data_IF_074725910423
#
_entry.id   IF_074725910423
#
_cell.length_a   1.000
_cell.length_b   1.000
_cell.length_c   1.000
_cell.angle_alpha   90.00
_cell.angle_beta   90.00
_cell.angle_gamma   90.00
#
_symmetry.space_group_name_H-M   'P 1'
#
loop_
_entity.id
_entity.type
_entity.pdbx_description
1 polymer ?
#
# COMPACT_ATOMS: atom_id res chain seq x y z
N UNK A 1 -4.02 9.20 -6.79
CA UNK A 1 -2.48 8.99 -6.57
C UNK A 1 -1.99 7.74 -6.91
N UNK A 2 -2.77 6.94 -7.34
CA UNK A 2 -2.42 5.62 -7.95
C UNK A 2 -2.04 5.26 -9.43
N UNK A 3 -2.06 6.40 -10.40
CA UNK A 3 -1.25 6.79 -11.65
C UNK A 3 0.09 6.97 -11.74
N UNK A 4 0.29 8.18 -10.88
CA UNK A 4 1.27 8.24 -10.94
C UNK A 4 2.71 7.43 -10.16
N UNK A 5 2.35 6.58 -9.45
CA UNK A 5 3.20 5.44 -9.33
C UNK A 5 3.80 4.93 -10.35
N UNK A 6 3.10 4.59 -11.84
CA UNK A 6 3.63 3.48 -12.48
C UNK A 6 4.23 4.97 -13.97
N UNK A 7 4.05 5.84 -13.81
CA UNK A 7 4.49 7.26 -14.68
C UNK A 7 6.16 7.14 -14.36
N UNK A 8 6.83 6.75 -12.86
CA UNK A 8 7.66 7.33 -13.09
C UNK A 8 8.76 5.55 -13.22
N UNK A 9 9.04 6.10 -14.57
CA UNK A 9 9.81 4.87 -15.03
C UNK A 9 11.21 4.81 -14.56
N UNK A 10 11.49 4.20 -13.31
CA UNK A 10 12.48 2.78 -12.89
C UNK A 10 12.63 2.37 -14.07
N UNK A 11 13.75 2.07 -14.51
CA UNK A 11 14.75 1.04 -16.01
C UNK A 11 14.24 -0.03 -15.56
N UNK A 12 13.10 -0.55 -15.08
CA UNK A 12 12.70 -2.11 -14.60
C UNK A 12 11.65 -2.42 -15.48
N UNK A 13 11.69 -3.88 -15.28
CA UNK A 13 10.31 -4.45 -16.18
C UNK A 13 9.26 -5.03 -15.59
N UNK A 14 9.55 -4.93 -14.23
CA UNK A 14 8.78 -4.56 -12.87
C UNK A 14 9.14 -4.88 -11.69
N UNK A 15 8.28 -4.41 -10.86
CA UNK A 15 8.85 -4.54 -9.55
C UNK A 15 7.91 -5.35 -8.41
N UNK A 16 8.04 -6.18 -7.44
CA UNK A 16 6.74 -6.81 -6.57
C UNK A 16 7.64 -6.50 -5.02
N UNK A 17 6.31 -6.64 -3.95
CA UNK A 17 6.87 -6.15 -2.69
C UNK A 17 5.77 -7.15 -1.81
N UNK A 18 6.09 -7.22 -1.25
CA UNK A 18 5.73 -7.99 0.40
C UNK A 18 5.95 -6.97 1.79
N UNK A 19 4.69 -6.23 1.87
CA UNK A 19 5.23 -4.89 3.28
C UNK A 19 4.45 -6.03 4.29
N UNK A 20 5.40 -6.16 5.99
CA UNK A 20 4.57 -7.10 6.81
C UNK A 20 4.67 -5.75 7.31
N UNK A 21 4.00 -5.43 8.26
CA UNK A 21 3.96 -4.20 9.75
C UNK A 21 3.45 -5.27 11.06
N UNK A 22 3.91 -4.49 12.31
CA UNK A 22 2.54 -4.80 13.57
C UNK A 22 1.29 -3.66 13.20
N UNK A 23 1.12 -4.37 14.66
CA UNK A 23 -0.49 -3.85 14.14
C UNK A 23 -0.30 -2.36 14.50
N UNK A 24 0.12 -1.54 14.51
CA UNK A 24 0.47 -0.06 14.85
C UNK A 24 1.49 0.77 14.27
N UNK A 25 2.20 -0.29 12.99
CA UNK A 25 2.59 0.44 12.28
C UNK A 25 4.37 0.64 12.69
N UNK A 26 4.81 0.29 13.84
CA UNK A 26 6.22 0.43 14.55
C UNK A 26 6.93 -0.70 13.87
N UNK A 27 6.82 -1.22 13.54
CA UNK A 27 7.74 -2.44 13.18
C UNK A 27 7.67 -2.73 11.76
N UNK A 28 8.05 -2.29 10.71
CA UNK A 28 8.02 -2.31 9.69
C UNK A 28 8.52 -3.30 8.58
N UNK A 29 9.16 -4.07 7.48
CA UNK A 29 9.61 -4.46 7.05
C UNK A 29 9.23 -5.14 5.59
N UNK A 30 9.66 -4.65 4.22
CA UNK A 30 9.34 -4.64 2.98
C UNK A 30 10.59 -5.97 2.84
N UNK A 31 9.90 -6.84 2.10
CA UNK A 31 10.66 -7.62 1.28
C UNK A 31 10.60 -7.10 -0.59
N UNK A 32 11.30 -6.87 -1.63
CA UNK A 32 10.94 -6.01 -2.72
C UNK A 32 11.98 -6.86 -3.69
N UNK A 33 11.45 -7.05 -4.83
CA UNK A 33 12.02 -7.69 -6.03
C UNK A 33 11.73 -6.98 -7.07
N UNK A 34 12.99 -6.63 -7.76
CA UNK A 34 12.83 -5.67 -9.61
C UNK A 34 13.56 -6.34 -10.10
N UNK A 35 12.51 -6.44 -11.59
CA UNK A 35 13.52 -7.07 -13.01
C UNK A 35 13.83 -6.17 -13.63
N UNK A 36 15.33 -5.96 -14.25
CA UNK A 36 15.58 -5.51 -15.25
C UNK A 36 16.77 -5.78 -16.17
N UNK A 37 16.03 -5.97 -17.31
CA UNK A 37 17.01 -6.29 -18.19
C UNK A 37 17.59 -7.96 -18.07
N UNK A 38 16.74 -8.96 -17.89
CA UNK A 38 16.75 -10.19 -17.69
C UNK A 38 17.44 -10.58 -16.09
N UNK A 39 17.79 -9.30 -15.26
CA UNK A 39 18.54 -9.19 -13.84
C UNK A 39 17.33 -9.21 -13.10
N UNK A 40 17.30 -10.20 -11.89
CA UNK A 40 16.39 -9.91 -11.13
C UNK A 40 17.36 -9.19 -9.91
N UNK A 41 16.98 -8.57 -8.97
CA UNK A 41 17.68 -7.27 -7.80
C UNK A 41 16.05 -7.67 -6.72
N UNK A 42 16.88 -7.84 -5.50
CA UNK A 42 16.72 -7.92 -4.23
C UNK A 42 16.53 -6.69 -3.15
N UNK A 43 15.84 -6.73 -2.46
CA UNK A 43 16.12 -5.18 -1.42
C UNK A 43 15.22 -5.60 -0.43
N UNK A 44 15.68 -5.18 0.61
CA UNK A 44 14.96 -5.66 1.84
C UNK A 44 15.07 -3.75 2.58
N UNK A 45 14.05 -3.48 3.09
CA UNK A 45 13.81 -2.27 3.98
C UNK A 45 13.57 -2.47 5.37
N UNK A 46 13.88 -1.99 6.58
CA UNK A 46 13.42 -2.05 8.03
C UNK A 46 12.81 -0.48 8.09
N UNK A 47 11.83 -0.28 8.45
CA UNK A 47 11.13 0.64 9.17
C UNK A 47 10.77 0.91 10.41
N UNK A 48 11.16 1.24 11.42
CA UNK A 48 11.04 1.52 13.35
C UNK A 48 10.18 2.98 13.02
N UNK A 49 8.80 2.70 14.08
CA UNK A 49 7.86 3.77 14.39
C UNK A 49 7.39 4.43 12.96
N UNK A 50 7.02 3.48 11.57
CA UNK A 50 6.59 4.13 10.47
C UNK A 50 4.79 4.08 10.49
N UNK A 51 4.68 4.75 12.13
CA UNK A 51 3.11 5.06 11.96
C UNK A 51 2.37 6.12 11.43
N UNK A 52 1.25 6.36 10.98
CA UNK A 52 0.57 7.43 10.55
C UNK A 52 -0.43 7.50 11.19
N UNK A 53 -0.65 8.60 12.00
CA UNK A 53 -1.78 9.33 12.41
C UNK A 53 -2.00 10.41 11.88
N UNK A 54 -3.62 10.44 11.22
CA UNK A 54 -4.10 10.86 10.68
C UNK A 54 -5.00 11.98 11.72
N UNK A 55 -4.73 13.49 11.62
CA UNK A 55 -5.58 14.23 12.15
C UNK A 55 -6.43 14.58 11.38
N UNK A 56 -8.35 14.16 12.12
CA UNK A 56 -9.64 14.34 11.21
C UNK A 56 -9.64 15.87 11.25
N UNK A 57 -9.68 16.56 12.44
CA UNK A 57 -10.01 17.61 12.96
C UNK A 57 -9.04 18.91 11.65
N UNK A 58 -8.08 18.94 11.52
CA UNK A 58 -6.85 19.02 10.99
C UNK A 58 -6.44 18.14 9.73
N UNK A 59 -6.54 18.47 8.49
CA UNK A 59 -5.95 17.39 7.38
C UNK A 59 -4.73 17.38 6.96
N UNK A 60 -3.86 16.95 7.90
CA UNK A 60 -2.50 16.49 8.31
C UNK A 60 -2.54 15.48 9.12
N UNK A 61 -1.06 14.66 7.98
CA UNK A 61 -0.59 13.54 7.94
C UNK A 61 0.65 12.90 9.15
N UNK A 62 0.39 13.38 10.31
CA UNK A 62 1.68 13.24 11.01
C UNK A 62 2.10 11.64 10.49
N UNK A 63 3.39 11.82 10.40
CA UNK A 63 4.12 10.31 10.24
C UNK A 63 5.23 10.52 11.67
N UNK A 64 4.81 9.32 12.23
CA UNK A 64 6.22 9.15 13.06
C UNK A 64 7.42 8.04 12.27
N UNK A 65 9.09 8.25 12.64
CA UNK A 65 10.00 8.27 12.24
C UNK A 65 10.60 7.74 12.71
N UNK A 66 10.95 6.71 13.49
CA UNK A 66 11.85 6.43 14.11
C UNK A 66 13.16 5.73 13.72
N UNK A 67 13.54 5.49 12.33
CA UNK A 67 14.43 4.99 11.49
C UNK A 67 14.12 3.97 10.57
N UNK A 68 14.84 4.02 9.30
CA UNK A 68 15.03 3.50 8.55
C UNK A 68 16.18 2.78 8.09
N UNK A 69 16.26 1.40 7.49
CA UNK A 69 17.32 0.90 7.39
C UNK A 69 17.14 0.59 6.36
N UNK A 70 17.06 1.05 4.96
CA UNK A 70 16.98 0.82 3.72
C UNK A 70 18.01 0.04 2.62
N UNK A 71 17.59 -1.07 2.42
CA UNK A 71 18.95 -1.94 2.27
C UNK A 71 18.63 -1.48 0.55
N UNK A 72 20.50 -1.33 0.32
CA UNK A 72 20.43 -1.28 -1.53
C UNK A 72 19.99 -3.05 -2.63
N UNK A 73 19.68 -2.29 -3.62
CA UNK A 73 19.46 -3.06 -4.20
C UNK A 73 20.54 -4.37 -4.76
N UNK A 74 20.21 -5.67 -4.61
CA UNK A 74 21.23 -6.79 -4.67
C UNK A 74 20.89 -7.46 -5.97
N UNK A 75 22.05 -7.87 -6.51
CA UNK A 75 21.99 -8.45 -7.71
C UNK A 75 21.80 -10.19 -7.05
N UNK A 76 20.48 -10.28 -7.56
CA UNK A 76 20.16 -11.92 -7.10
C UNK A 76 21.23 -13.51 -8.00
N UNK A 77 21.58 -14.54 -7.37
CA UNK A 77 21.77 -15.46 -8.44
C UNK A 77 20.79 -15.50 -9.34
N UNK A 78 21.08 -16.90 -10.39
CA UNK A 78 20.18 -17.28 -11.19
C UNK A 78 19.05 -18.24 -10.26
N UNK A 79 19.52 -19.41 -9.11
CA UNK A 79 18.79 -19.99 -8.67
C UNK A 79 17.77 -19.08 -8.19
N UNK A 80 17.67 -18.27 -7.42
CA UNK A 80 16.69 -17.26 -6.58
C UNK A 80 15.89 -16.64 -7.57
N UNK A 81 16.69 -16.23 -9.07
CA UNK A 81 15.92 -15.81 -9.54
C UNK A 81 14.78 -16.04 -10.65
N UNK A 82 15.01 -17.77 -10.47
CA UNK A 82 14.04 -18.41 -11.16
C UNK A 82 12.85 -18.90 -9.77
N UNK A 83 12.66 -18.64 -8.71
CA UNK A 83 11.97 -18.63 -7.88
C UNK A 83 11.19 -17.04 -7.69
N UNK A 84 11.85 -16.08 -7.99
CA UNK A 84 11.17 -14.71 -7.99
C UNK A 84 10.27 -15.05 -9.32
N UNK A 85 11.04 -15.10 -10.59
CA UNK A 85 9.87 -15.43 -11.48
C UNK A 85 8.53 -16.08 -11.61
N UNK A 86 9.03 -17.03 -10.95
CA UNK A 86 7.73 -18.19 -10.49
C UNK A 86 6.77 -17.71 -9.52
N UNK A 87 7.11 -16.76 -8.55
CA UNK A 87 6.61 -16.20 -7.70
C UNK A 87 5.93 -14.94 -8.59
N UNK A 88 6.25 -14.11 -9.22
CA UNK A 88 5.33 -13.26 -10.28
C UNK A 88 4.79 -13.62 -10.75
N UNK A 89 4.78 -15.04 -11.60
CA UNK A 89 3.68 -15.89 -12.34
C UNK A 89 2.98 -16.02 -11.38
N UNK A 90 2.94 -17.02 -10.32
CA UNK A 90 1.73 -16.99 -9.01
C UNK A 90 1.22 -15.72 -8.80
N UNK A 91 1.82 -14.62 -8.68
CA UNK A 91 0.73 -13.27 -8.02
C UNK A 91 -0.56 -12.82 -9.56
N UNK A 92 0.41 -12.93 -10.88
CA UNK A 92 -0.29 -12.80 -11.89
C UNK A 92 -1.15 -13.59 -12.43
N UNK A 93 -1.37 -15.39 -12.27
CA UNK A 93 -2.34 -16.15 -12.01
C UNK A 93 -3.54 -16.23 -10.63
N UNK A 94 -2.82 -15.71 -9.85
CA UNK A 94 -3.89 -16.14 -8.63
C UNK A 94 -5.51 -14.92 -9.04
N UNK A 95 -6.56 -15.55 -8.70
CA UNK A 95 -7.40 -14.36 -8.91
C UNK A 95 -7.45 -13.72 -7.72
N UNK A 96 -8.17 -12.78 -8.03
CA UNK A 96 -8.14 -11.83 -6.48
C UNK A 96 -9.70 -12.13 -5.82
N UNK A 97 -9.55 -12.58 -4.89
CA UNK A 97 -11.37 -12.51 -4.16
C UNK A 97 -11.45 -12.00 -2.95
N UNK A 98 -12.94 -11.20 -3.44
CA UNK A 98 -13.17 -10.60 -1.71
C UNK A 98 -14.31 -11.55 -1.15
N UNK A 99 -13.67 -12.38 -0.54
CA UNK A 99 -14.67 -12.45 1.05
C UNK A 99 -14.79 -12.26 2.17
N UNK A 100 -15.98 -12.26 2.37
CA UNK A 100 -16.11 -11.02 3.89
C UNK A 100 -16.51 -12.56 4.98
N UNK A 101 -15.89 -14.28 4.67
CA UNK A 101 -16.30 -15.32 5.59
C UNK A 101 -15.28 -15.69 6.06
N UNK A 102 -13.98 -15.47 5.60
CA UNK A 102 -12.53 -16.14 6.37
C UNK A 102 -11.61 -14.74 6.70
N UNK A 103 -11.12 -14.19 7.72
CA UNK A 103 -10.04 -13.35 7.92
C UNK A 103 -9.09 -14.31 8.10
N UNK A 104 -7.85 -14.45 7.94
CA UNK A 104 -7.15 -15.52 8.59
C UNK A 104 -6.60 -14.56 10.07
N UNK A 105 -6.68 -15.27 10.54
CA UNK A 105 -6.80 -14.85 12.51
C UNK A 105 -5.66 -13.13 12.35
N UNK A 106 -6.46 -12.51 12.36
CA UNK A 106 -5.87 -11.34 12.75
C UNK A 106 -5.17 -10.15 12.64
N UNK A 107 -4.38 -10.78 11.32
CA UNK A 107 -3.32 -10.17 9.88
C UNK A 107 -3.45 -10.19 8.70
N UNK A 108 -2.85 -9.80 8.10
CA UNK A 108 -3.10 -9.06 6.92
C UNK A 108 -2.36 -8.75 5.79
N UNK A 109 -1.67 -9.63 5.23
CA UNK A 109 -0.71 -9.98 4.20
C UNK A 109 -1.05 -8.89 3.10
N UNK A 110 0.12 -8.07 2.21
CA UNK A 110 -0.62 -7.12 0.86
C UNK A 110 0.41 -7.79 0.38
N UNK A 111 0.45 -7.96 -0.99
CA UNK A 111 1.33 -8.14 -1.95
C UNK A 111 0.93 -6.65 -3.10
N UNK A 112 1.50 -6.27 -3.57
CA UNK A 112 1.73 -5.50 -4.84
C UNK A 112 2.84 -5.93 -5.73
N UNK A 113 2.26 -5.65 -7.30
CA UNK A 113 3.00 -6.19 -8.17
C UNK A 113 2.96 -4.68 -9.53
N UNK A 114 3.77 -3.95 -9.56
CA UNK A 114 3.87 -2.96 -10.62
C UNK A 114 4.44 -3.99 -11.54
N UNK A 115 4.04 -3.96 -12.68
CA UNK A 115 4.18 -3.92 -14.15
C UNK A 115 4.29 -3.16 -14.80
N UNK A 116 5.95 -2.46 -15.19
CA UNK A 116 5.67 -1.20 -16.14
C UNK A 116 5.38 -1.39 -17.74
N UNK A 117 6.24 -2.72 -17.96
CA UNK A 117 6.22 -3.08 -19.33
C UNK A 117 4.49 -2.86 -19.44
N UNK A 118 3.97 -3.55 -18.89
CA UNK A 118 2.01 -3.66 -19.16
C UNK A 118 1.30 -2.56 -18.72
N UNK A 119 1.87 -1.73 -17.69
CA UNK A 119 1.57 -0.73 -17.14
C UNK A 119 0.60 -0.81 -16.46
N UNK A 120 0.50 -1.83 -15.97
CA UNK A 120 -0.56 -2.48 -14.60
C UNK A 120 0.23 -2.66 -13.31
N UNK A 121 -1.22 -2.38 -12.67
CA UNK A 121 -0.93 -2.20 -10.76
C UNK A 121 -1.46 -3.42 -10.46
N UNK A 122 -1.12 -4.46 -9.61
CA UNK A 122 -1.61 -5.57 -9.14
C UNK A 122 -1.77 -5.60 -7.70
N UNK A 123 -2.47 -5.47 -6.80
CA UNK A 123 -2.39 -5.66 -5.33
C UNK A 123 -3.41 -6.69 -4.85
N UNK A 124 -3.00 -7.79 -4.01
CA UNK A 124 -3.17 -8.81 -3.43
C UNK A 124 -3.49 -8.63 -2.37
N UNK A 125 -4.47 -8.79 -1.48
CA UNK A 125 -4.88 -8.89 -0.25
C UNK A 125 -5.62 -10.15 0.70
N UNK A 126 -4.33 -10.83 1.50
CA UNK A 126 -4.74 -11.98 1.81
C UNK A 126 -5.57 -12.30 2.91
N UNK A 127 -5.78 -11.51 3.57
CA UNK A 127 -6.64 -11.74 4.99
C UNK A 127 -7.93 -12.47 4.46
N UNK A 128 -8.90 -11.89 3.06
CA UNK A 128 -10.25 -12.29 2.38
C UNK A 128 -9.96 -13.27 1.53
N UNK A 129 -8.77 -14.24 1.47
CA UNK A 129 -8.69 -15.47 0.66
C UNK A 129 -10.05 -16.21 0.98
N UNK A 130 -10.66 -17.50 -0.52
CA UNK A 130 -11.24 -18.41 -0.03
C UNK A 130 -10.80 -19.73 0.33
N UNK A 131 -11.33 -20.11 0.90
CA UNK A 131 -10.89 -21.66 1.12
C UNK A 131 -10.22 -22.33 0.22
N UNK A 132 -10.27 -22.22 -0.96
CA UNK A 132 -10.11 -22.91 -2.54
C UNK A 132 -8.49 -22.38 -2.73
N UNK A 133 -8.22 -21.45 -2.32
CA UNK A 133 -7.08 -20.28 -3.06
C UNK A 133 -6.16 -19.79 -1.84
N UNK A 134 -6.46 -20.63 -0.10
CA UNK A 134 -5.60 -20.35 0.75
C UNK A 134 -4.03 -20.31 0.58
N UNK A 135 -3.77 -21.94 0.39
CA UNK A 135 -2.54 -22.70 0.02
C UNK A 135 -2.15 -21.71 -1.06
N UNK A 136 -2.37 -21.29 -2.28
CA UNK A 136 -2.07 -20.10 -3.54
C UNK A 136 -1.11 -18.93 -2.75
N UNK A 137 -2.17 -18.43 -1.84
CA UNK A 137 -2.02 -16.89 -1.03
C UNK A 137 -1.11 -17.40 -0.19
N UNK A 138 -1.02 -18.05 0.64
CA UNK A 138 0.16 -18.73 1.39
C UNK A 138 1.44 -19.41 1.14
N UNK A 139 1.47 -19.80 -0.20
CA UNK A 139 2.60 -20.04 -1.02
C UNK A 139 3.18 -18.50 -1.34
N UNK A 140 2.23 -17.44 -1.91
CA UNK A 140 3.07 -16.02 -2.50
C UNK A 140 3.33 -15.64 -1.14
N UNK A 141 3.12 -15.54 -0.61
CA UNK A 141 3.69 -15.20 1.32
C UNK A 141 5.02 -15.66 1.71
N UNK A 142 4.27 -17.02 2.15
CA UNK A 142 5.87 -17.93 2.30
C UNK A 142 6.83 -17.80 1.38
N UNK A 143 6.95 -17.46 0.24
CA UNK A 143 8.19 -17.39 -0.34
C UNK A 143 8.73 -16.16 -0.40
N UNK A 144 7.53 -14.43 0.14
CA UNK A 144 8.37 -13.44 0.22
C UNK A 144 8.73 -13.43 1.67
N UNK A 145 8.37 -14.10 2.34
CA UNK A 145 8.90 -14.49 3.81
C UNK A 145 10.36 -15.17 3.49
N UNK A 146 10.21 -16.22 2.78
CA UNK A 146 11.87 -16.77 3.04
C UNK A 146 13.20 -15.78 2.25
N UNK A 147 12.61 -14.77 1.78
CA UNK A 147 13.76 -13.74 1.30
C UNK A 147 14.08 -12.63 2.78
N UNK A 148 12.93 -13.02 3.51
CA UNK A 148 13.47 -11.45 4.75
C UNK A 148 14.85 -11.98 5.86
N UNK A 149 15.53 -11.09 5.57
CA UNK A 149 16.58 -11.18 6.37
C UNK A 149 15.96 -11.58 8.01
N UNK A 150 16.57 -12.54 8.96
CA UNK A 150 16.84 -12.91 10.44
C UNK A 150 16.54 -11.12 11.04
N UNK A 151 16.12 -10.93 12.10
CA UNK A 151 15.79 -9.64 12.51
C UNK A 151 17.13 -9.10 13.03
N UNK A 152 17.67 -10.22 13.38
CA UNK A 152 18.70 -9.04 14.28
C UNK A 152 19.91 -8.93 12.94
N UNK A 153 19.60 -8.76 11.94
CA UNK A 153 20.38 -8.18 11.05
C UNK A 153 20.21 -6.63 10.63
N UNK A 154 18.59 -6.34 11.05
CA UNK A 154 18.22 -5.16 11.29
C UNK A 154 18.07 -4.15 12.47
N UNK A 155 17.45 -4.86 13.41
CA UNK A 155 17.32 -4.31 14.54
C UNK A 155 17.89 -5.09 15.52
N UNK A 156 18.13 -4.73 16.73
CA UNK A 156 19.20 -5.78 17.82
C UNK A 156 17.51 -5.06 18.99
N UNK A 157 16.49 -4.78 18.83
CA UNK A 157 15.64 -4.37 19.85
C UNK A 157 14.38 -5.23 19.70
N UNK A 158 13.95 -5.76 20.83
CA UNK A 158 12.64 -6.54 20.73
C UNK A 158 11.49 -5.76 20.32
N UNK A 159 10.72 -6.60 19.72
CA UNK A 159 9.11 -6.09 19.41
C UNK A 159 8.57 -5.37 20.76
N UNK A 160 8.67 -5.44 21.51
CA UNK A 160 8.14 -4.78 22.91
C UNK A 160 8.77 -3.02 22.78
N UNK A 161 9.77 -3.52 23.08
CA UNK A 161 11.20 -2.20 22.85
C UNK A 161 10.97 -1.45 21.90
N UNK A 162 10.97 -1.94 20.22
CA UNK A 162 10.45 -1.04 19.65
C UNK A 162 9.06 -0.22 19.73
N UNK A 163 8.52 -1.21 20.11
CA UNK A 163 7.33 -0.47 20.57
C UNK A 163 7.03 0.56 21.62
N UNK A 164 7.68 0.37 22.43
CA UNK A 164 7.76 1.35 23.85
C UNK A 164 8.65 2.72 23.07
N UNK A 165 9.65 2.51 22.01
CA UNK A 165 10.19 3.58 21.43
C UNK A 165 9.64 4.62 20.69
N UNK A 166 8.59 3.59 19.56
CA UNK A 166 7.99 4.81 19.24
C UNK A 166 7.00 4.92 20.13
N UNK A 167 5.71 4.52 21.24
CA UNK A 167 5.50 5.17 21.68
C UNK A 167 5.85 6.56 23.19
N UNK A 168 7.57 6.77 22.81
CA UNK A 168 8.00 7.60 23.50
C UNK A 168 8.33 8.89 23.03
N UNK A 169 6.87 10.14 23.71
CA UNK A 169 7.20 11.49 22.82
C UNK A 169 8.30 12.26 21.94
N UNK A 170 9.62 11.49 23.41
CA UNK A 170 10.86 12.35 23.14
C UNK A 170 11.35 11.87 21.71
N UNK A 171 10.90 10.56 21.13
CA UNK A 171 11.44 9.90 19.71
C UNK A 171 10.61 9.99 18.33
N UNK A 172 9.86 11.01 18.80
CA UNK A 172 8.46 11.28 17.54
C UNK A 172 8.92 12.22 16.81
N UNK A 173 9.85 11.78 15.86
CA UNK A 173 10.10 12.57 14.27
C UNK A 173 8.36 13.02 13.77
N UNK A 174 8.29 13.96 13.84
CA UNK A 174 6.32 14.27 13.35
C UNK A 174 6.90 14.91 12.00
N UNK A 175 6.80 14.47 10.50
CA UNK A 175 6.75 14.81 9.21
C UNK A 175 5.26 15.46 9.22
N UNK A 176 5.07 17.05 8.82
CA UNK A 176 3.34 17.00 8.39
C UNK A 176 3.27 17.41 7.51
N UNK A 177 2.32 16.90 6.86
CA UNK A 177 2.01 16.51 5.28
C UNK A 177 0.75 17.36 5.37
N UNK A 178 0.16 18.90 5.11
CA UNK A 178 -0.53 19.31 4.85
C UNK A 178 -1.06 19.06 3.99
N UNK A 179 -2.18 18.46 3.84
CA UNK A 179 -3.26 18.13 2.27
C UNK A 179 -3.77 19.57 1.77
N UNK A 180 -2.58 20.70 1.02
CA UNK A 180 -3.31 21.16 0.22
C UNK A 180 -4.44 20.79 -0.53
N UNK A 181 -5.25 21.50 -0.22
CA UNK A 181 -7.35 21.47 -1.54
C UNK A 181 -6.77 22.28 -2.37
N UNK A 182 -5.46 21.79 -3.68
CA UNK A 182 -5.72 22.05 -4.90
C UNK A 182 -7.19 21.68 -5.32
N UNK A 183 -8.48 22.34 -4.98
CA UNK A 183 -9.23 22.67 -6.34
C UNK A 183 -10.04 23.49 -5.27
N UNK A 184 -10.00 24.54 -5.02
CA UNK A 184 -11.80 25.42 -5.05
C UNK A 184 -11.34 26.63 -6.87
N UNK A 185 -12.02 26.05 -7.74
CA UNK A 185 -12.94 27.21 -8.17
C UNK A 185 -12.50 26.42 -9.96
N UNK A 186 -13.71 25.85 -10.48
CA UNK A 186 -14.22 25.50 -11.88
C UNK A 186 -15.68 25.14 -11.79
N UNK A 187 -16.25 25.91 -11.39
CA UNK A 187 -18.11 25.43 -11.51
C UNK A 187 -19.38 26.49 -10.63
N UNK A 188 -18.12 27.81 -10.65
CA UNK A 188 -18.95 29.19 -10.42
C UNK A 188 -19.44 30.04 -11.98
N UNK A 189 -20.18 29.30 -12.73
CA UNK A 189 -20.98 30.17 -13.66
C UNK A 189 -21.44 29.45 -14.23
N UNK A 190 -22.92 28.51 -13.83
CA UNK A 190 -24.14 28.58 -14.57
C UNK A 190 -25.09 29.82 -14.58
N UNK A 191 -24.86 31.48 -14.71
CA UNK A 191 -25.72 32.27 -14.65
C UNK A 191 -27.30 31.55 -15.30
N UNK A 192 -28.57 31.71 -14.78
CA UNK A 192 -29.58 31.42 -14.82
C UNK A 192 -29.75 33.00 -15.53
N UNK A 193 -30.43 32.71 -16.96
CA UNK A 193 -31.47 34.35 -17.15
C UNK A 193 -32.63 33.74 -16.91
N UNK A 194 -32.98 35.05 -15.91
CA UNK A 194 -34.34 35.25 -15.73
C UNK A 194 -35.16 35.29 -17.30
N UNK A 195 -36.85 35.05 -16.73
CA UNK A 195 -37.99 35.65 -16.96
C UNK A 195 -39.27 34.93 -16.71
N UNK A 196 -39.97 34.97 -15.52
CA UNK A 196 -41.15 35.94 -15.53
C UNK A 196 -41.97 35.43 -16.99
N UNK A 197 -43.38 35.33 -16.66
CA UNK A 197 -44.65 35.38 -16.86
C UNK A 197 -45.49 34.11 -16.46
N UNK A 198 -46.78 34.92 -16.00
CA UNK A 198 -47.60 35.72 -15.66
C UNK A 198 -49.12 34.88 -14.90
N UNK A 199 -49.79 35.49 -13.99
CA UNK A 199 -51.31 35.19 -13.95
C UNK A 199 -51.84 33.88 -14.12
N UNK A 200 -52.79 33.52 -13.76
CA UNK A 200 -53.89 34.29 -12.42
C UNK A 200 -54.77 32.94 -12.31
N UNK A 201 -55.39 33.20 -10.82
CA UNK A 201 -56.69 32.70 -10.39
C UNK A 201 -57.34 31.24 -11.40
N UNK A 202 -57.68 30.57 -9.64
CA UNK A 202 -59.69 30.42 -9.67
C UNK A 202 -59.71 29.30 -10.25
N UNK A 203 -60.50 27.81 -8.79
CA UNK A 203 -61.67 27.09 -9.43
C UNK A 203 -61.86 25.93 -10.37
N UNK A 204 -61.76 24.45 -9.69
CA UNK A 204 -63.20 24.36 -9.01
C UNK A 204 -62.85 23.07 -8.93
N UNK A 205 -63.15 22.52 -7.67
CA UNK A 205 -64.58 21.57 -7.51
C UNK A 205 -63.80 20.09 -7.53
N UNK A 206 -63.97 19.23 -6.61
CA UNK A 206 -64.33 17.68 -5.77
C UNK A 206 -63.84 17.52 -5.13
N UNK A 207 -63.93 16.81 -3.39
CA UNK A 207 -65.63 16.44 -3.17
C UNK A 207 -65.87 17.21 -1.94
#
# INVERSE_FOLDING_TARGET
MEQNDLAATQDADYEMFLSESDAWGDDSKTVSFREKNDSVFFKFTYNMCANTDYDYDEPKLTIQFGGTSDGKWILMDSEKSVVVRKLKKSIEDYSQELSIDEVLDGYGSSVVLKDYKRKTRRRLYFPNAKLSHVYEAMTIEKTFESFMPPREIYTTLSYRDVAKKCNDPRNVFVESIVHSQQNKTAAEQVKTPDQKDSLELNRSEEK
#
